data_IF_624017155076
#
_entry.id   IF_624017155076
#
_cell.length_a   1.000
_cell.length_b   1.000
_cell.length_c   1.000
_cell.angle_alpha   90.00
_cell.angle_beta   90.00
_cell.angle_gamma   90.00
#
_symmetry.space_group_name_H-M   'P 1'
#
loop_
_entity.id
_entity.type
_entity.pdbx_description
1 polymer ?
#
# COMPACT_ATOMS: atom_id res chain seq x y z
N UNK A 1 8.47 -6.98 -34.10
CA UNK A 1 9.11 -5.86 -32.99
C UNK A 1 8.07 -6.02 -32.03
N UNK A 2 8.60 -6.04 -31.15
CA UNK A 2 7.54 -5.79 -29.98
C UNK A 2 7.25 -4.37 -29.72
N UNK A 3 6.24 -3.85 -28.93
CA UNK A 3 5.99 -2.48 -28.58
C UNK A 3 5.46 -2.35 -27.46
N UNK A 4 5.46 -3.36 -26.55
CA UNK A 4 5.41 -3.63 -25.49
C UNK A 4 6.21 -2.86 -24.49
N UNK A 5 6.05 -1.88 -23.58
CA UNK A 5 6.58 -1.64 -22.61
C UNK A 5 7.34 -2.73 -21.50
N UNK A 6 8.03 -2.93 -20.87
CA UNK A 6 8.48 -4.10 -19.88
C UNK A 6 7.96 -3.49 -18.46
N UNK A 7 7.46 -4.52 -18.16
CA UNK A 7 6.96 -4.29 -16.59
C UNK A 7 8.10 -3.07 -15.64
N UNK A 8 9.35 -3.74 -15.63
CA UNK A 8 10.35 -2.82 -14.97
C UNK A 8 10.48 -1.61 -15.50
N UNK A 9 10.09 -1.21 -16.64
CA UNK A 9 10.32 0.12 -17.41
C UNK A 9 8.86 0.85 -16.69
N UNK A 10 7.74 0.01 -17.07
CA UNK A 10 6.68 0.73 -16.11
C UNK A 10 6.54 1.29 -14.79
N UNK A 11 7.13 0.11 -14.13
CA UNK A 11 6.96 0.39 -12.74
C UNK A 11 8.24 1.36 -12.17
N UNK A 12 9.24 1.53 -13.01
CA UNK A 12 10.17 2.48 -12.86
C UNK A 12 9.75 4.16 -13.08
N UNK A 13 8.76 4.03 -14.33
CA UNK A 13 8.02 5.26 -14.45
C UNK A 13 6.71 5.80 -13.14
N UNK A 14 6.28 4.41 -13.02
CA UNK A 14 5.10 4.80 -11.96
C UNK A 14 5.56 5.25 -10.86
N UNK A 15 7.13 5.00 -10.25
CA UNK A 15 7.89 5.27 -9.32
C UNK A 15 7.61 6.63 -9.24
N UNK A 16 8.46 6.79 -10.63
CA UNK A 16 9.04 8.48 -10.70
C UNK A 16 8.07 9.38 -10.47
N UNK A 17 6.79 8.87 -10.91
CA UNK A 17 5.33 9.77 -10.73
C UNK A 17 4.87 10.19 -9.35
N UNK A 18 5.02 8.99 -8.76
CA UNK A 18 4.32 8.86 -7.25
C UNK A 18 5.31 9.63 -6.34
N UNK A 19 6.49 9.53 -6.75
CA UNK A 19 7.81 10.02 -5.83
C UNK A 19 7.44 11.95 -6.19
N UNK A 20 7.17 12.25 -7.61
CA UNK A 20 6.53 14.16 -7.94
C UNK A 20 5.09 14.20 -7.65
N UNK A 21 4.16 13.15 -7.01
CA UNK A 21 2.83 13.30 -6.42
C UNK A 21 1.98 13.48 -7.61
N UNK A 22 2.33 12.63 -8.70
CA UNK A 22 1.83 12.75 -10.08
C UNK A 22 1.15 11.26 -9.92
N UNK A 23 0.02 11.08 -8.68
CA UNK A 23 -0.51 9.80 -8.15
C UNK A 23 -1.78 9.13 -9.18
N UNK A 24 -2.30 10.28 -10.45
CA UNK A 24 -2.98 9.88 -11.36
C UNK A 24 -2.10 9.27 -12.79
N UNK A 25 -0.81 9.63 -13.12
CA UNK A 25 -0.34 9.31 -13.57
C UNK A 25 0.34 7.50 -13.33
N UNK A 26 0.75 7.83 -12.27
CA UNK A 26 1.15 6.77 -11.08
C UNK A 26 0.12 5.14 -11.63
N UNK A 27 -1.09 5.61 -11.14
CA UNK A 27 -1.80 4.93 -10.99
C UNK A 27 -2.49 4.55 -12.79
N UNK A 28 -2.85 4.98 -13.81
CA UNK A 28 -3.21 4.68 -14.75
C UNK A 28 -1.66 3.77 -15.44
N UNK A 29 -0.38 3.56 -15.15
CA UNK A 29 0.13 2.64 -14.94
C UNK A 29 0.55 1.45 -14.13
N UNK A 30 0.16 1.66 -12.73
CA UNK A 30 0.08 0.71 -11.61
C UNK A 30 -1.14 -0.28 -12.66
N UNK A 31 -1.99 0.39 -12.87
CA UNK A 31 -3.39 -0.23 -13.47
C UNK A 31 -2.86 -1.26 -14.84
N UNK A 32 -1.89 -0.56 -16.03
CA UNK A 32 -1.51 -1.45 -16.77
C UNK A 32 -0.83 -2.40 -16.27
N UNK A 33 0.17 -2.81 -15.38
CA UNK A 33 0.65 -3.72 -14.67
C UNK A 33 0.20 -4.34 -14.09
N UNK A 34 -1.13 -4.38 -13.31
CA UNK A 34 -1.67 -5.14 -12.62
C UNK A 34 -2.82 -6.21 -13.69
N UNK A 35 -2.94 -5.65 -14.91
CA UNK A 35 -3.75 -6.06 -15.80
C UNK A 35 -2.98 -6.94 -16.92
N UNK A 36 -1.84 -6.61 -16.55
CA UNK A 36 -0.73 -7.29 -17.95
C UNK A 36 -0.22 -8.44 -16.88
N UNK A 37 -0.05 -7.86 -15.79
CA UNK A 37 1.00 -9.02 -14.93
C UNK A 37 -0.09 -9.96 -13.78
N UNK A 38 -1.39 -9.98 -14.38
CA UNK A 38 -2.20 -10.72 -13.33
C UNK A 38 -2.11 -11.81 -13.21
N UNK A 39 -1.24 -12.59 -13.31
CA UNK A 39 -0.07 -13.94 -13.10
C UNK A 39 1.54 -13.39 -12.61
N UNK A 40 1.54 -12.00 -12.71
CA UNK A 40 2.87 -12.36 -12.02
C UNK A 40 2.86 -11.85 -10.67
N UNK A 41 3.98 -12.84 -10.49
CA UNK A 41 4.81 -12.66 -9.03
C UNK A 41 5.06 -11.61 -8.57
N UNK A 42 4.61 -10.35 -8.84
CA UNK A 42 4.94 -9.01 -8.51
C UNK A 42 3.64 -8.46 -8.36
N UNK A 43 2.45 -8.83 -8.77
CA UNK A 43 1.31 -8.30 -8.17
C UNK A 43 0.95 -7.79 -7.31
N UNK A 44 1.37 -8.27 -6.30
CA UNK A 44 1.08 -7.52 -4.49
C UNK A 44 2.02 -6.46 -4.34
N UNK A 45 2.93 -6.60 -5.18
CA UNK A 45 3.35 -5.36 -5.15
C UNK A 45 3.38 -4.22 -5.57
N UNK A 46 2.78 -4.17 -6.96
CA UNK A 46 1.93 -2.86 -7.58
C UNK A 46 0.78 -2.85 -7.22
N UNK A 47 -0.07 -3.94 -6.55
CA UNK A 47 -1.83 -3.49 -5.66
C UNK A 47 -0.93 -2.72 -4.38
N UNK A 48 0.35 -3.32 -3.34
CA UNK A 48 0.51 -2.23 -2.37
C UNK A 48 1.04 -0.81 -3.22
N UNK A 49 1.59 -0.64 -4.11
CA UNK A 49 1.63 1.07 -4.26
C UNK A 49 0.53 1.54 -4.80
N UNK A 50 -0.43 0.77 -5.23
CA UNK A 50 -1.56 1.13 -5.92
C UNK A 50 -2.49 1.48 -4.90
N UNK A 51 -2.68 1.27 -3.43
CA UNK A 51 -2.86 1.04 -2.60
C UNK A 51 -2.20 2.43 -1.43
N UNK A 52 -0.94 2.66 -1.75
CA UNK A 52 -0.51 4.05 -1.50
C UNK A 52 -1.23 5.10 -2.29
N UNK A 53 -1.21 5.50 -3.50
CA UNK A 53 -1.61 5.91 -4.16
C UNK A 53 -3.29 6.20 -3.79
N UNK A 54 -3.91 5.68 -3.84
CA UNK A 54 -5.16 5.69 -3.35
C UNK A 54 -4.93 5.83 -1.94
N UNK A 55 -4.29 6.00 -1.20
CA UNK A 55 -4.64 6.51 0.27
C UNK A 55 -4.15 7.98 -0.02
N UNK A 56 -2.75 8.71 -0.22
CA UNK A 56 -2.61 9.96 -1.24
C UNK A 56 -3.87 10.64 -1.64
N UNK A 57 -4.99 9.75 -2.60
CA UNK A 57 -5.67 10.49 -3.00
C UNK A 57 -7.00 10.56 -2.16
N UNK A 58 -7.24 9.85 -1.05
CA UNK A 58 -8.23 10.13 -0.29
C UNK A 58 -9.01 8.88 -0.27
N UNK A 59 -8.88 7.86 -1.37
CA UNK A 59 -9.89 6.79 -1.79
C UNK A 59 -9.34 6.03 -0.89
N UNK A 60 -10.08 5.91 0.36
CA UNK A 60 -9.42 4.84 1.50
C UNK A 60 -10.51 3.41 1.13
N UNK A 61 -11.48 3.55 0.56
CA UNK A 61 -11.88 2.37 0.46
C UNK A 61 -11.44 1.35 -0.85
N UNK A 62 -10.98 1.87 -2.06
CA UNK A 62 -10.23 1.63 -3.09
C UNK A 62 -8.44 1.07 -2.21
N UNK A 63 -8.22 1.83 -1.54
CA UNK A 63 -6.98 1.33 -0.72
C UNK A 63 -7.28 0.02 -0.42
N UNK A 64 -8.21 -0.32 0.47
CA UNK A 64 -8.31 -1.31 1.64
C UNK A 64 -8.46 -2.80 0.67
N UNK A 65 -9.55 -2.50 -0.47
CA UNK A 65 -9.68 -3.51 -1.63
C UNK A 65 -8.50 -4.11 -1.86
N UNK A 66 -7.41 -3.32 -2.07
CA UNK A 66 -5.57 -3.60 -2.79
C UNK A 66 -5.52 -4.38 -1.88
N UNK A 67 -5.33 -3.99 -0.69
CA UNK A 67 -4.71 -4.20 0.50
C UNK A 67 -5.51 -5.46 0.99
N UNK A 68 -6.82 -5.52 0.95
CA UNK A 68 -7.75 -7.46 1.24
C UNK A 68 -6.71 -8.19 0.32
N UNK A 69 -6.63 -8.36 -0.93
CA UNK A 69 -5.74 -8.84 -1.77
C UNK A 69 -4.19 -9.07 -2.12
N UNK A 70 -3.77 -7.95 -1.41
CA UNK A 70 -2.11 -8.17 -1.05
C UNK A 70 -1.96 -9.11 0.17
N UNK A 71 -3.06 -9.36 1.10
CA UNK A 71 -3.37 -10.04 2.36
C UNK A 71 -3.05 -11.53 1.83
N UNK A 72 -3.72 -11.69 0.68
CA UNK A 72 -3.67 -12.77 0.25
C UNK A 72 -2.57 -13.65 -0.03
N UNK A 73 -0.86 -13.48 0.32
CA UNK A 73 -0.38 -13.21 -0.50
C UNK A 73 0.63 -13.26 0.87
N UNK A 74 1.41 -14.79 1.21
CA UNK A 74 1.79 -14.64 2.51
C UNK A 74 3.51 -14.02 2.09
N UNK A 75 3.70 -13.84 1.55
CA UNK A 75 5.17 -13.15 1.25
C UNK A 75 5.26 -12.07 1.98
N UNK A 76 4.08 -11.41 1.53
CA UNK A 76 3.64 -9.50 2.27
C UNK A 76 3.31 -9.43 3.75
N UNK A 77 3.18 -10.81 4.33
CA UNK A 77 2.53 -10.73 5.72
C UNK A 77 4.16 -10.44 6.56
N UNK A 78 5.37 -10.08 5.83
CA UNK A 78 6.31 -10.02 6.71
C UNK A 78 6.90 -8.49 6.28
N UNK A 79 6.54 -7.97 5.44
CA UNK A 79 6.40 -6.77 4.92
C UNK A 79 5.65 -5.57 6.29
N UNK A 80 6.77 -5.12 6.72
CA UNK A 80 6.11 -3.71 7.85
C UNK A 80 5.28 -3.05 6.73
N UNK A 81 5.54 -2.35 5.56
CA UNK A 81 4.94 -1.52 5.22
C UNK A 81 3.77 -1.75 4.56
N UNK A 82 3.25 -3.08 4.54
CA UNK A 82 1.78 -3.15 4.57
C UNK A 82 1.20 -3.33 5.17
N UNK A 83 1.36 -3.42 6.92
CA UNK A 83 1.02 -3.55 7.68
C UNK A 83 0.64 -1.61 8.39
N UNK A 84 2.05 -0.83 7.93
CA UNK A 84 1.74 0.47 8.03
C UNK A 84 0.98 1.30 7.64
N UNK A 85 0.73 0.85 6.14
CA UNK A 85 -0.16 1.57 5.07
C UNK A 85 -1.67 0.99 5.06
N UNK A 86 -1.70 -0.50 5.60
CA UNK A 86 -3.32 -0.94 6.06
C UNK A 86 -3.53 -0.01 6.95
N UNK A 87 -2.51 0.00 8.11
CA UNK A 87 -2.94 0.68 9.61
C UNK A 87 -3.87 2.35 9.40
N UNK A 88 -2.91 2.87 8.59
CA UNK A 88 -3.28 4.26 8.01
C UNK A 88 -4.41 4.19 6.78
N UNK A 89 -4.79 3.40 6.16
CA UNK A 89 -6.15 2.99 5.73
C UNK A 89 -7.13 2.98 6.67
N UNK A 90 -6.90 2.09 7.61
CA UNK A 90 -8.23 1.57 8.73
C UNK A 90 -8.45 2.95 9.69
N UNK A 91 -7.34 3.93 9.60
CA UNK A 91 -7.38 4.86 10.32
C UNK A 91 -8.31 5.83 9.72
N UNK A 92 -8.21 6.16 8.57
CA UNK A 92 -9.03 6.84 8.28
C UNK A 92 -10.26 6.58 7.53
N UNK A 93 -11.30 5.31 7.60
CA UNK A 93 -11.48 4.56 7.47
C UNK A 93 -12.61 4.96 8.89
N UNK A 94 -11.95 5.34 10.15
CA UNK A 94 -12.42 5.52 11.30
C UNK A 94 -12.40 3.94 11.83
N UNK A 95 -12.01 2.68 11.98
CA UNK A 95 -11.53 1.53 11.79
C UNK A 95 -10.62 1.19 12.84
N UNK A 96 -11.34 1.87 14.45
CA UNK A 96 -9.49 2.36 15.29
C UNK A 96 -8.76 1.17 15.40
N UNK A 97 -9.70 -0.02 15.62
CA UNK A 97 -9.31 -1.25 16.71
C UNK A 97 -8.80 -2.17 15.88
N UNK A 98 -9.13 -2.13 14.58
CA UNK A 98 -8.30 -2.51 13.47
C UNK A 98 -7.05 -2.10 13.10
N UNK A 99 -7.22 -0.47 12.75
CA UNK A 99 -5.53 0.00 12.59
C UNK A 99 -4.87 -0.35 13.62
N UNK A 100 -4.83 -0.30 14.77
CA UNK A 100 -4.49 -0.46 15.63
C UNK A 100 -3.14 -1.87 15.85
N UNK A 101 -4.44 -2.93 15.33
CA UNK A 101 -3.74 -4.08 15.19
C UNK A 101 -2.79 -4.32 14.49
N UNK A 102 -3.56 -3.24 12.93
CA UNK A 102 -2.42 -3.43 11.69
C UNK A 102 -1.14 -2.73 12.17
N UNK A 103 -1.03 -1.86 13.58
CA UNK A 103 0.25 -1.32 13.28
C UNK A 103 1.09 -1.79 14.04
N UNK A 104 0.58 -2.69 15.60
CA UNK A 104 1.15 -3.28 16.04
C UNK A 104 1.70 -4.56 15.25
N UNK A 105 1.29 -5.12 14.65
CA UNK A 105 1.86 -6.25 13.84
C UNK A 105 3.03 -5.31 12.97
N UNK A 106 3.00 -4.14 12.56
CA UNK A 106 3.84 -3.75 11.65
C UNK A 106 5.17 -3.27 12.74
N UNK A 107 4.96 -2.87 14.00
CA UNK A 107 5.65 -2.76 14.59
C UNK A 107 6.63 -4.33 15.37
N UNK A 108 6.18 -5.03 15.39
CA UNK A 108 6.83 -6.34 15.64
C UNK A 108 7.79 -6.55 14.25
N UNK A 109 7.42 -6.45 13.54
CA UNK A 109 8.20 -6.34 12.45
C UNK A 109 9.57 -5.37 12.18
N UNK A 110 9.06 -4.07 12.92
CA UNK A 110 10.39 -3.55 12.79
C UNK A 110 10.23 -2.51 13.81
N UNK A 111 10.68 -3.15 14.98
CA UNK A 111 10.85 -2.58 16.56
C UNK A 111 10.94 -0.80 16.67
N UNK A 112 12.05 -0.61 15.92
CA UNK A 112 11.94 0.73 15.55
C UNK A 112 11.84 1.77 15.34
N UNK A 113 10.82 1.44 14.37
CA UNK A 113 9.99 2.46 13.63
C UNK A 113 9.27 3.13 14.22
N UNK A 114 9.80 5.05 14.34
CA UNK A 114 9.05 5.79 15.06
C UNK A 114 8.08 6.38 14.13
N UNK A 115 7.98 6.28 12.92
CA UNK A 115 6.92 6.42 12.45
C UNK A 115 5.59 5.66 12.71
N UNK A 116 5.29 4.20 12.82
CA UNK A 116 4.65 3.45 12.92
C UNK A 116 4.14 3.85 14.71
N UNK A 117 5.13 3.97 15.38
CA UNK A 117 4.98 4.28 16.85
C UNK A 117 3.88 5.47 17.15
N UNK A 118 4.12 6.62 16.14
CA UNK A 118 3.29 7.82 16.01
C UNK A 118 2.00 7.53 15.41
N UNK A 119 1.58 6.72 14.76
CA UNK A 119 0.53 6.38 14.32
C UNK A 119 0.06 5.00 15.02
N UNK A 120 0.16 4.61 15.83
CA UNK A 120 -0.09 3.87 17.57
C UNK A 120 -0.75 4.89 18.27
N UNK A 121 -0.11 6.01 18.72
CA UNK A 121 -0.28 6.78 19.17
C UNK A 121 -1.47 8.05 18.84
N UNK A 122 -1.50 8.11 18.09
CA UNK A 122 -2.92 8.79 17.02
C UNK A 122 -4.12 7.89 16.81
N UNK A 123 -4.07 6.36 16.77
CA UNK A 123 -4.92 5.79 17.03
C UNK A 123 -6.04 5.44 18.31
N UNK A 124 -4.50 5.50 19.46
CA UNK A 124 -5.61 5.12 20.77
C UNK A 124 -5.61 6.35 21.41
N UNK A 125 -5.72 7.74 20.52
CA UNK A 125 -5.98 9.09 21.04
C UNK A 125 -7.39 8.92 20.78
N UNK A 126 -7.97 8.34 19.68
CA UNK A 126 -9.31 8.14 19.10
C UNK A 126 -9.80 7.09 19.96
N UNK A 127 -9.73 6.20 20.32
CA UNK A 127 -10.01 5.08 21.16
C UNK A 127 -10.42 5.51 22.59
N UNK A 128 -10.08 6.48 22.94
CA UNK A 128 -10.13 7.11 24.21
C UNK A 128 -11.54 7.65 25.00
#
# INVERSE_FOLDING_TARGET
>A
MSSDISEESLLSTALDNFILDNYEAALNQLNSLITKGETSPNKSEYLLYRAVCFLKQGKFENALKDLDEVEKDANYKKEYNYYLTRGKVLYYLCKFEESKKALNTGLELNKDNNLIKDWIKKVENELK
#
